data_IF_330277955358
#
_entry.id   IF_330277955358
#
_cell.length_a   1.000
_cell.length_b   1.000
_cell.length_c   1.000
_cell.angle_alpha   90.00
_cell.angle_beta   90.00
_cell.angle_gamma   90.00
#
_symmetry.space_group_name_H-M   'P 1'
#
loop_
_entity.id
_entity.type
_entity.pdbx_description
1 polymer ?
#
# COMPACT_ATOMS: atom_id res chain seq x y z
N UNK A 1 -5.39 -23.65 30.53
CA UNK A 1 -4.29 -23.29 29.87
C UNK A 1 -5.13 -22.34 28.72
N UNK A 2 -5.27 -21.32 27.51
CA UNK A 2 -6.01 -21.39 26.45
C UNK A 2 -5.27 -21.71 25.52
N UNK A 3 -5.65 -23.02 24.61
CA UNK A 3 -5.38 -23.40 23.69
C UNK A 3 -5.79 -23.16 22.52
N UNK A 4 -5.24 -22.79 21.40
CA UNK A 4 -5.47 -21.96 19.89
C UNK A 4 -5.94 -23.66 19.17
N UNK A 5 -7.56 -23.65 18.59
CA UNK A 5 -7.82 -25.16 17.92
C UNK A 5 -7.69 -24.53 16.28
N UNK A 6 -6.83 -25.34 15.56
CA UNK A 6 -6.93 -24.70 14.14
C UNK A 6 -7.89 -26.41 12.84
N UNK A 7 -7.84 -25.88 12.28
CA UNK A 7 -8.15 -26.71 11.39
C UNK A 7 -7.19 -27.01 10.57
N UNK A 8 -7.56 -28.02 9.74
CA UNK A 8 -6.48 -28.86 8.68
C UNK A 8 -5.66 -27.44 7.58
N UNK A 9 -7.24 -26.79 6.72
CA UNK A 9 -6.69 -25.34 6.33
C UNK A 9 -6.00 -24.46 6.55
N UNK A 10 -6.29 -23.88 7.80
CA UNK A 10 -5.45 -23.17 8.68
C UNK A 10 -4.23 -23.31 8.90
N UNK A 11 -3.74 -24.64 10.07
CA UNK A 11 -2.62 -24.93 9.86
C UNK A 11 -1.82 -24.73 8.56
N UNK A 12 -2.07 -24.83 7.15
CA UNK A 12 -1.61 -25.10 6.13
C UNK A 12 -1.29 -23.28 5.79
N UNK A 13 -1.98 -22.57 6.00
CA UNK A 13 -2.06 -21.05 6.07
C UNK A 13 -0.87 -20.65 6.92
N UNK A 14 -1.23 -21.29 7.85
CA UNK A 14 0.05 -20.59 9.14
C UNK A 14 1.11 -21.25 8.81
N UNK A 15 0.87 -22.17 8.39
CA UNK A 15 3.01 -22.96 8.30
C UNK A 15 3.28 -21.84 6.77
N UNK A 16 2.44 -21.53 5.76
CA UNK A 16 3.02 -20.81 4.50
C UNK A 16 3.64 -19.00 5.17
N UNK A 17 3.16 -18.62 6.22
CA UNK A 17 2.92 -17.43 7.02
C UNK A 17 4.28 -17.43 7.62
N UNK A 18 4.58 -18.53 8.03
CA UNK A 18 5.59 -18.74 9.02
C UNK A 18 7.13 -19.39 8.27
N UNK A 19 6.99 -19.81 7.16
CA UNK A 19 7.83 -20.01 6.04
C UNK A 19 8.17 -18.46 5.20
N UNK A 20 7.52 -17.54 5.44
CA UNK A 20 7.58 -16.25 4.76
C UNK A 20 8.37 -15.58 6.17
N UNK A 21 8.22 -15.71 6.96
CA UNK A 21 8.48 -15.04 8.20
C UNK A 21 10.17 -15.47 8.18
N UNK A 22 10.11 -16.71 7.93
CA UNK A 22 11.28 -17.75 8.36
C UNK A 22 12.22 -16.80 7.28
N UNK A 23 12.11 -16.96 6.14
CA UNK A 23 12.81 -16.31 5.38
C UNK A 23 13.25 -14.82 5.02
N UNK A 24 12.86 -13.86 5.93
CA UNK A 24 12.93 -12.56 6.05
C UNK A 24 13.46 -12.71 7.42
N UNK A 25 13.26 -13.05 8.45
CA UNK A 25 14.48 -13.04 9.69
C UNK A 25 15.57 -13.55 9.96
N UNK A 26 16.14 -12.06 10.35
CA UNK A 26 17.52 -12.44 11.11
C UNK A 26 18.10 -12.73 12.00
N UNK A 27 17.03 -13.07 12.74
CA UNK A 27 18.25 -13.41 14.19
C UNK A 27 17.56 -14.63 15.08
N UNK A 28 18.64 -15.55 15.45
CA UNK A 28 18.88 -16.82 16.00
C UNK A 28 17.90 -17.42 16.98
N UNK A 29 17.14 -16.60 17.55
CA UNK A 29 15.93 -16.91 18.59
C UNK A 29 14.71 -16.94 17.78
N UNK A 30 14.40 -15.58 17.34
CA UNK A 30 13.30 -15.63 16.63
C UNK A 30 12.98 -16.62 15.07
N UNK A 31 14.32 -16.99 14.58
CA UNK A 31 14.33 -17.98 13.49
C UNK A 31 14.01 -19.45 14.38
N UNK A 32 14.82 -19.94 15.12
CA UNK A 32 14.52 -21.10 16.39
C UNK A 32 12.99 -20.83 16.88
N UNK A 33 12.49 -20.15 17.00
CA UNK A 33 11.12 -20.24 17.49
C UNK A 33 9.57 -20.35 16.55
N UNK A 34 10.28 -19.70 14.98
CA UNK A 34 9.71 -19.97 13.85
C UNK A 34 9.70 -21.25 13.48
N UNK A 35 10.80 -21.56 13.53
CA UNK A 35 11.59 -23.44 13.08
C UNK A 35 10.63 -24.25 13.86
N UNK A 36 10.47 -23.99 15.32
CA UNK A 36 9.70 -24.89 16.06
C UNK A 36 8.42 -25.07 15.91
N UNK A 37 7.54 -23.94 15.42
CA UNK A 37 6.33 -23.83 15.15
C UNK A 37 6.05 -24.67 13.91
N UNK A 38 7.13 -23.95 12.76
CA UNK A 38 6.89 -24.65 11.57
C UNK A 38 6.95 -26.46 11.74
N UNK A 39 8.22 -26.65 12.72
CA UNK A 39 7.86 -28.08 12.82
C UNK A 39 6.81 -28.85 13.60
N UNK A 40 6.40 -28.17 14.31
CA UNK A 40 5.12 -28.41 14.69
C UNK A 40 4.31 -28.48 13.53
N UNK A 41 3.40 -27.54 12.86
CA UNK A 41 2.82 -27.37 11.39
C UNK A 41 3.15 -28.59 10.74
N UNK A 42 4.37 -29.29 10.79
CA UNK A 42 4.28 -30.40 9.64
C UNK A 42 4.29 -31.70 10.29
N UNK A 43 4.20 -31.63 11.65
CA UNK A 43 4.25 -32.71 12.17
C UNK A 43 2.83 -33.31 12.38
N UNK A 44 1.65 -32.26 12.24
CA UNK A 44 0.41 -32.22 12.49
C UNK A 44 -0.04 -32.65 11.34
N UNK A 45 0.43 -32.02 10.34
CA UNK A 45 -0.67 -32.26 9.30
C UNK A 45 0.03 -33.34 7.99
N UNK A 46 0.86 -34.13 8.30
CA UNK A 46 1.25 -35.20 7.80
C UNK A 46 0.13 -36.62 7.29
N UNK A 47 -0.40 -37.02 6.15
CA UNK A 47 -1.07 -37.90 6.14
C UNK A 47 -1.22 -39.41 6.72
N UNK A 48 0.47 -39.81 8.08
CA UNK A 48 0.51 -40.88 7.68
C UNK A 48 -0.01 -41.35 9.99
N UNK A 49 -0.48 -40.10 10.39
CA UNK A 49 -1.12 -40.18 11.85
C UNK A 49 -2.68 -41.50 11.48
N UNK A 50 -2.32 -42.90 12.71
CA UNK A 50 -3.68 -43.16 12.29
C UNK A 50 -5.20 -42.28 13.14
N UNK A 51 -5.74 -42.68 12.56
CA UNK A 51 -7.30 -41.80 12.75
C UNK A 51 -7.68 -42.66 14.03
N UNK A 52 -8.22 -42.27 14.84
CA UNK A 52 -8.78 -43.52 15.54
C UNK A 52 -10.50 -43.78 15.02
N UNK A 53 -11.06 -44.42 14.66
CA UNK A 53 -12.37 -44.81 14.18
C UNK A 53 -13.61 -43.89 14.61
N UNK A 54 -14.52 -44.04 14.04
CA UNK A 54 -15.50 -44.01 13.79
C UNK A 54 -16.27 -42.36 14.23
N UNK A 55 -17.21 -41.78 13.82
CA UNK A 55 -17.65 -40.30 12.93
C UNK A 55 -18.73 -40.43 14.33
N UNK A 56 -18.69 -38.87 14.34
CA UNK A 56 -19.94 -38.18 14.43
C UNK A 56 -19.58 -36.54 14.45
N UNK A 57 -20.38 -35.45 13.87
CA UNK A 57 -20.73 -34.12 13.79
C UNK A 57 -19.82 -33.79 14.87
N UNK A 58 -18.24 -33.03 15.10
CA UNK A 58 -17.68 -32.45 15.48
C UNK A 58 -15.76 -32.68 15.40
N UNK A 59 -15.89 -31.01 14.44
CA UNK A 59 -14.14 -31.28 14.20
C UNK A 59 -13.77 -31.41 14.58
N UNK A 60 -12.89 -31.97 15.49
CA UNK A 60 -11.76 -32.14 16.11
C UNK A 60 -10.90 -30.95 15.88
N UNK A 61 -9.73 -30.34 16.76
CA UNK A 61 -8.46 -29.25 16.44
C UNK A 61 -7.87 -30.90 16.12
N UNK A 62 -7.24 -30.22 14.61
CA UNK A 62 -6.18 -30.78 13.71
C UNK A 62 -4.43 -30.29 14.95
N UNK A 63 -4.35 -29.81 15.56
CA UNK A 63 -3.58 -29.15 16.60
C UNK A 63 -3.74 -28.53 16.98
N UNK A 64 -2.99 -28.22 18.88
CA UNK A 64 -3.01 -27.43 19.95
C UNK A 64 -1.76 -26.62 19.76
N UNK A 65 -1.86 -25.16 19.91
CA UNK A 65 -0.94 -24.47 20.36
C UNK A 65 -0.57 -23.40 21.40
N UNK A 66 0.38 -23.20 21.93
CA UNK A 66 1.01 -22.60 23.31
C UNK A 66 0.81 -21.33 23.01
N UNK A 67 0.23 -20.26 23.86
CA UNK A 67 0.92 -18.65 24.31
C UNK A 67 1.78 -18.12 23.50
N UNK A 68 3.16 -19.03 23.59
CA UNK A 68 4.18 -18.61 22.75
C UNK A 68 4.26 -18.78 21.49
N UNK A 69 3.81 -20.10 21.15
CA UNK A 69 3.52 -20.51 19.70
C UNK A 69 2.20 -19.03 18.94
N UNK A 70 1.21 -18.60 19.31
CA UNK A 70 0.48 -17.38 19.07
C UNK A 70 1.31 -16.24 18.72
N UNK A 71 2.30 -15.84 19.84
CA UNK A 71 3.17 -14.87 19.49
C UNK A 71 3.93 -15.06 17.83
N UNK A 72 4.27 -16.36 17.77
CA UNK A 72 5.05 -16.15 16.43
C UNK A 72 4.54 -16.61 15.56
N UNK A 73 3.06 -16.64 15.17
CA UNK A 73 1.99 -16.73 14.34
C UNK A 73 1.34 -15.13 13.97
N UNK A 74 1.10 -14.47 15.37
CA UNK A 74 1.26 -12.84 15.41
C UNK A 74 2.27 -12.24 14.59
N UNK A 75 3.33 -12.57 14.76
CA UNK A 75 4.52 -11.88 14.10
C UNK A 75 4.88 -12.49 12.46
N UNK A 76 4.05 -13.71 11.90
CA UNK A 76 4.34 -13.84 10.47
C UNK A 76 2.79 -13.24 9.77
N UNK A 77 1.80 -13.34 10.46
CA UNK A 77 0.68 -12.55 10.03
C UNK A 77 0.92 -10.82 10.03
N UNK A 78 1.75 -10.51 10.58
CA UNK A 78 1.97 -9.19 11.14
C UNK A 78 3.43 -8.76 9.24
N UNK A 79 4.26 -9.62 9.64
CA UNK A 79 5.06 -10.00 8.16
C UNK A 79 4.76 -9.88 6.98
N UNK A 80 3.31 -10.97 6.50
CA UNK A 80 2.30 -10.72 5.54
C UNK A 80 1.68 -9.61 5.22
N UNK A 81 1.20 -9.11 6.54
CA UNK A 81 0.44 -8.01 5.78
C UNK A 81 1.47 -6.75 6.27
N UNK A 82 2.87 -6.48 5.56
CA UNK A 82 3.75 -5.83 5.49
C UNK A 82 4.17 -6.16 3.94
N UNK A 83 4.30 -7.46 4.09
CA UNK A 83 4.56 -7.67 1.98
C UNK A 83 2.95 -7.39 1.35
N UNK A 84 1.66 -7.35 2.27
CA UNK A 84 0.52 -7.01 1.29
C UNK A 84 0.51 -6.24 1.32
N UNK A 85 0.84 -5.12 2.25
CA UNK A 85 1.15 -3.22 1.75
C UNK A 85 1.88 -3.02 0.77
N UNK A 86 2.29 -3.91 0.26
CA UNK A 86 3.57 -3.16 -0.80
C UNK A 86 4.68 -2.99 -0.23
N UNK A 87 5.03 -3.70 0.73
CA UNK A 87 6.94 -3.36 0.81
C UNK A 87 7.73 -4.62 0.90
N UNK A 88 7.02 -5.59 -0.16
CA UNK A 88 8.20 -6.66 -0.70
C UNK A 88 7.76 -7.36 -1.87
N UNK A 89 7.22 -6.56 -3.27
CA UNK A 89 6.41 -7.18 -4.63
C UNK A 89 7.53 -8.24 -4.78
N UNK A 90 8.72 -8.25 -4.50
CA UNK A 90 9.21 -9.55 -5.22
C UNK A 90 9.38 -10.73 -4.59
N UNK A 91 8.57 -10.62 -3.14
CA UNK A 91 8.53 -11.59 -2.55
C UNK A 91 7.10 -12.35 -2.94
N UNK A 92 6.24 -11.65 -3.66
CA UNK A 92 5.11 -11.74 -3.80
C UNK A 92 4.78 -12.83 -4.63
N UNK A 93 5.75 -12.96 -6.01
CA UNK A 93 5.77 -14.16 -6.88
C UNK A 93 6.05 -14.92 -6.22
N UNK A 94 7.48 -15.07 -5.42
CA UNK A 94 8.12 -16.52 -4.96
C UNK A 94 7.26 -17.48 -3.97
N UNK A 95 6.44 -16.74 -3.41
CA UNK A 95 5.27 -16.96 -2.59
C UNK A 95 3.80 -17.55 -2.80
N UNK A 96 3.52 -16.81 -3.95
CA UNK A 96 2.47 -17.11 -4.48
C UNK A 96 1.72 -16.62 -3.94
N UNK A 97 1.55 -15.02 -3.50
CA UNK A 97 0.65 -14.27 -2.22
C UNK A 97 -1.08 -14.07 -3.38
N UNK A 98 -0.79 -14.25 -4.14
CA UNK A 98 -2.16 -13.74 -5.32
C UNK A 98 -3.23 -15.32 -5.02
N UNK A 99 -2.65 -16.34 -4.57
CA UNK A 99 -3.42 -17.17 -3.86
C UNK A 99 -3.53 -16.81 -2.44
N UNK A 100 -4.21 -16.07 -1.56
CA UNK A 100 -4.62 -15.80 -0.66
C UNK A 100 -5.30 -15.02 -0.25
N UNK A 101 -5.82 -13.95 -1.26
CA UNK A 101 -6.68 -13.01 -1.49
C UNK A 101 -8.68 -13.92 -1.24
N UNK A 102 -8.74 -14.68 -1.30
CA UNK A 102 -9.92 -15.38 -1.20
C UNK A 102 -9.85 -16.00 0.55
N UNK A 103 -8.56 -15.98 1.14
CA UNK A 103 -8.38 -16.33 2.39
C UNK A 103 -8.67 -15.38 3.52
N UNK A 104 -8.44 -14.19 2.98
CA UNK A 104 -7.77 -13.08 3.82
C UNK A 104 -8.54 -12.47 4.70
N UNK A 105 -10.05 -12.03 4.48
CA UNK A 105 -10.78 -11.26 5.34
C UNK A 105 -11.12 -11.86 6.39
N UNK A 106 -11.71 -13.34 6.04
CA UNK A 106 -12.31 -13.70 7.46
C UNK A 106 -11.12 -14.25 7.98
N UNK A 107 -9.86 -14.38 7.53
CA UNK A 107 -8.89 -15.75 8.43
C UNK A 107 -7.79 -14.57 9.66
N UNK A 108 -8.07 -12.90 8.39
CA UNK A 108 -6.59 -12.01 9.15
C UNK A 108 -7.80 -11.63 10.78
N UNK A 109 -8.91 -11.90 10.30
CA UNK A 109 -9.80 -11.15 11.11
C UNK A 109 -9.83 -12.23 12.26
N UNK A 110 -10.30 -13.41 12.07
CA UNK A 110 -10.40 -14.48 12.70
C UNK A 110 -8.48 -14.56 14.00
N UNK A 111 -8.09 -14.43 13.18
CA UNK A 111 -6.57 -14.20 13.81
C UNK A 111 -6.40 -13.06 14.92
N UNK A 112 -6.83 -11.78 14.42
CA UNK A 112 -6.98 -10.91 15.39
C UNK A 112 -7.67 -10.74 16.66
N UNK A 113 -8.80 -11.52 16.33
CA UNK A 113 -9.51 -11.89 17.45
C UNK A 113 -9.68 -13.15 18.53
N UNK A 114 -8.61 -14.02 17.89
CA UNK A 114 -8.03 -15.13 18.56
C UNK A 114 -6.55 -14.83 19.76
N UNK A 115 -6.37 -13.62 19.06
CA UNK A 115 -5.15 -13.25 19.46
C UNK A 115 -5.43 -11.81 20.28
N UNK A 116 -5.65 -11.64 21.68
CA UNK A 116 -5.85 -10.43 22.24
C UNK A 116 -4.59 -9.41 22.46
N UNK A 117 -4.59 -8.01 21.89
CA UNK A 117 -3.55 -7.43 21.95
C UNK A 117 -2.96 -7.35 23.41
N UNK A 118 -3.64 -7.36 24.24
CA UNK A 118 -3.54 -7.59 25.79
C UNK A 118 -2.28 -8.82 26.27
N UNK A 119 -2.85 -9.67 25.68
CA UNK A 119 -1.64 -10.90 25.61
C UNK A 119 -0.04 -10.19 25.43
N UNK A 120 -0.23 -9.21 24.78
CA UNK A 120 1.23 -8.69 24.29
C UNK A 120 1.92 -7.58 25.11
N UNK A 121 3.26 -7.81 25.73
CA UNK A 121 3.73 -6.51 26.81
C UNK A 121 4.69 -5.88 25.61
N UNK A 122 4.07 -4.40 25.79
CA UNK A 122 4.67 -3.40 24.95
C UNK A 122 6.57 -3.54 24.63
N UNK A 123 6.84 -4.28 25.59
CA UNK A 123 8.34 -4.40 25.59
C UNK A 123 8.76 -4.94 24.49
N UNK A 124 8.13 -6.31 23.96
CA UNK A 124 8.45 -7.67 23.17
C UNK A 124 8.51 -6.74 21.56
N UNK A 125 7.47 -5.50 21.17
CA UNK A 125 6.87 -5.11 19.71
C UNK A 125 8.42 -4.19 19.84
N UNK A 126 9.00 -3.25 20.70
CA UNK A 126 10.07 -2.48 21.03
C UNK A 126 11.51 -3.46 20.54
N UNK A 127 11.58 -4.49 21.27
CA UNK A 127 12.64 -5.44 20.68
C UNK A 127 12.74 -6.06 19.30
N UNK A 128 11.35 -6.49 19.02
CA UNK A 128 10.96 -6.59 17.45
C UNK A 128 11.54 -5.69 16.43
N UNK A 129 10.94 -4.62 16.89
CA UNK A 129 11.74 -2.98 15.92
C UNK A 129 13.05 -3.33 15.93
N UNK A 130 13.31 -3.79 17.03
CA UNK A 130 15.30 -3.66 16.87
C UNK A 130 15.57 -4.99 16.17
N UNK A 131 15.62 -5.82 16.05
CA UNK A 131 15.61 -7.19 15.01
C UNK A 131 15.61 -6.91 13.59
N UNK A 132 14.91 -5.95 13.73
CA UNK A 132 14.55 -5.63 12.19
C UNK A 132 14.92 -4.57 11.18
N UNK A 133 15.55 -3.92 11.92
CA UNK A 133 16.74 -2.59 11.78
C UNK A 133 17.76 -3.22 10.86
N UNK A 134 18.19 -4.64 10.30
CA UNK A 134 18.98 -4.94 9.84
C UNK A 134 18.82 -5.13 8.33
N UNK A 135 17.60 -5.40 7.90
CA UNK A 135 16.72 -5.77 6.23
C UNK A 135 17.46 -4.63 6.01
N UNK A 136 17.93 -4.64 4.72
CA UNK A 136 18.36 -3.72 3.29
C UNK A 136 16.47 -3.86 2.90
N UNK A 137 15.49 -3.01 3.19
CA UNK A 137 14.53 -2.84 2.61
C UNK A 137 14.86 -1.36 1.28
N UNK A 138 14.61 -1.66 0.37
CA UNK A 138 14.94 -1.11 -0.83
C UNK A 138 14.37 0.18 -0.35
N UNK A 139 14.89 1.54 -0.84
CA UNK A 139 13.75 2.91 -0.97
C UNK A 139 12.55 2.27 -1.74
N UNK A 140 11.32 2.92 -1.58
CA UNK A 140 9.89 2.57 -2.07
C UNK A 140 10.09 4.11 -2.80
N UNK A 141 9.17 3.95 -4.06
CA UNK A 141 8.87 5.19 -4.34
C UNK A 141 7.08 5.24 -4.22
N UNK A 142 6.38 5.96 -3.44
CA UNK A 142 5.12 6.75 -3.07
C UNK A 142 4.74 8.03 -3.38
N UNK A 143 3.40 7.71 -3.71
CA UNK A 143 3.06 9.12 -4.57
C UNK A 143 1.44 9.66 -4.05
N UNK A 144 1.63 10.88 -3.87
CA UNK A 144 -0.29 11.04 -3.19
C UNK A 144 -0.30 12.47 -3.69
N UNK A 145 -1.23 12.87 -3.58
CA UNK A 145 -1.64 14.45 -4.05
C UNK A 145 -2.92 15.09 -3.45
N UNK A 146 -3.22 16.57 -3.41
CA UNK A 146 -3.76 17.40 -2.59
C UNK A 146 -3.70 17.22 -1.47
N UNK A 147 -3.06 17.13 -0.43
CA UNK A 147 -2.85 17.74 0.85
C UNK A 147 -3.33 18.58 1.45
N UNK A 148 -3.46 19.57 0.88
CA UNK A 148 -3.51 20.58 1.09
C UNK A 148 -3.73 21.32 2.68
N UNK A 149 -2.63 20.92 3.34
CA UNK A 149 -2.23 21.25 4.75
C UNK A 149 -2.78 23.06 4.75
N UNK A 150 -3.39 22.80 6.08
CA UNK A 150 -4.22 24.37 6.39
C UNK A 150 -5.13 24.65 5.61
N UNK A 151 -5.98 23.96 4.95
CA UNK A 151 -6.80 24.26 4.48
C UNK A 151 -8.74 24.09 4.70
N UNK A 152 -9.34 24.74 5.71
CA UNK A 152 -10.16 24.97 6.63
C UNK A 152 -11.69 24.32 5.77
N UNK A 153 -11.60 24.97 4.12
CA UNK A 153 -12.58 24.41 3.78
C UNK A 153 -12.54 23.36 2.96
N UNK A 154 -11.94 22.52 2.77
CA UNK A 154 -12.02 21.02 2.48
C UNK A 154 -12.79 20.56 3.63
N UNK A 155 -12.36 20.48 4.94
CA UNK A 155 -13.14 19.59 5.92
C UNK A 155 -14.89 20.11 5.84
N UNK A 156 -15.26 21.33 5.77
CA UNK A 156 -16.84 21.82 5.78
C UNK A 156 -17.39 22.12 3.92
N UNK A 157 -16.69 22.41 3.35
CA UNK A 157 -17.54 22.88 2.28
C UNK A 157 -16.97 22.38 1.23
N UNK A 158 -15.99 21.56 0.51
CA UNK A 158 -15.78 20.62 -0.48
C UNK A 158 -15.55 19.09 -0.26
N UNK A 159 -14.04 18.69 -0.07
CA UNK A 159 -13.92 17.23 -0.38
C UNK A 159 -14.61 16.88 0.98
N UNK A 160 -15.40 17.25 2.35
CA UNK A 160 -15.87 16.80 3.17
C UNK A 160 -15.13 15.62 4.18
N UNK A 161 -13.75 16.33 4.02
CA UNK A 161 -12.80 15.59 5.16
C UNK A 161 -13.53 15.35 6.15
N UNK A 162 -13.31 14.26 6.70
CA UNK A 162 -13.97 14.00 8.03
C UNK A 162 -12.45 14.31 9.32
N UNK A 163 -12.23 15.47 9.31
CA UNK A 163 -11.66 16.60 10.31
C UNK A 163 -12.55 17.73 10.56
N UNK A 164 -13.09 18.51 11.24
CA UNK A 164 -13.54 19.43 11.72
C UNK A 164 -12.96 20.75 11.40
N UNK A 165 -11.67 20.52 11.11
CA UNK A 165 -10.66 21.74 10.64
C UNK A 165 -9.10 21.29 10.49
N UNK A 166 -8.16 22.26 10.00
CA UNK A 166 -6.73 22.15 9.46
C UNK A 166 -5.99 21.58 11.43
N UNK A 167 -6.59 22.41 12.65
CA UNK A 167 -6.17 22.40 13.72
C UNK A 167 -5.96 20.57 13.97
N UNK A 168 -7.33 19.71 13.26
CA UNK A 168 -7.50 18.85 13.54
C UNK A 168 -6.82 17.53 12.24
N UNK A 169 -6.50 18.14 11.02
CA UNK A 169 -6.41 17.61 10.12
C UNK A 169 -4.74 17.58 9.83
N UNK A 170 -4.35 18.51 10.24
CA UNK A 170 -2.87 19.07 9.98
C UNK A 170 -1.80 17.79 11.24
N UNK A 171 -2.42 17.52 12.13
CA UNK A 171 -1.42 16.84 13.15
C UNK A 171 -1.42 15.46 12.56
N UNK A 172 -2.78 14.87 12.67
CA UNK A 172 -3.61 13.56 11.97
C UNK A 172 -2.64 13.34 10.30
N UNK A 173 -2.63 14.00 9.51
CA UNK A 173 -1.66 13.83 8.37
C UNK A 173 -0.52 13.48 8.75
N UNK A 174 -0.06 14.10 9.34
CA UNK A 174 1.59 13.91 10.12
C UNK A 174 1.72 12.85 10.43
N UNK A 175 0.90 12.37 11.24
CA UNK A 175 0.73 11.22 12.17
C UNK A 175 0.79 10.23 11.01
N UNK A 176 -0.48 10.03 9.76
CA UNK A 176 -0.58 9.34 9.25
C UNK A 176 0.47 8.66 8.18
N UNK A 177 0.91 10.22 8.08
CA UNK A 177 2.45 9.98 6.67
C UNK A 177 3.49 9.46 7.69
N UNK A 178 4.25 9.49 8.91
CA UNK A 178 4.53 8.99 9.67
C UNK A 178 5.10 7.87 10.12
N UNK A 179 3.91 7.17 10.11
CA UNK A 179 3.11 5.32 10.16
C UNK A 179 3.59 4.90 8.97
N UNK A 180 3.63 5.54 7.90
CA UNK A 180 4.11 4.81 6.79
C UNK A 180 5.11 5.40 5.47
N UNK A 181 5.68 6.17 6.16
CA UNK A 181 6.58 6.62 4.94
C UNK A 181 8.32 6.39 5.83
N UNK A 182 9.06 5.71 5.65
CA UNK A 182 10.36 6.17 6.27
C UNK A 182 11.45 7.04 5.85
N UNK A 183 12.46 7.49 6.53
CA UNK A 183 13.62 8.18 6.16
C UNK A 183 14.45 8.02 4.52
N UNK A 184 14.24 6.49 4.17
CA UNK A 184 14.50 6.37 3.05
C UNK A 184 13.75 6.39 1.69
N UNK A 185 12.50 6.46 2.19
CA UNK A 185 11.02 6.60 0.56
C UNK A 185 11.42 7.47 0.10
N UNK A 186 11.39 7.99 -0.95
CA UNK A 186 11.05 8.84 -1.88
C UNK A 186 9.45 8.94 -2.24
N UNK A 187 9.08 10.11 -1.59
CA UNK A 187 7.71 10.57 -1.57
C UNK A 187 7.34 11.69 -2.96
N UNK A 188 6.52 11.12 -3.82
CA UNK A 188 6.39 11.97 -5.12
C UNK A 188 5.01 12.93 -4.60
N UNK A 189 4.86 14.23 -4.27
CA UNK A 189 3.59 14.89 -4.19
C UNK A 189 3.05 15.54 -5.51
N UNK A 190 2.29 15.29 -5.90
CA UNK A 190 1.83 15.77 -7.07
C UNK A 190 0.39 17.22 -6.98
N UNK A 191 1.34 17.84 -5.84
CA UNK A 191 0.47 19.44 -6.26
C UNK A 191 -0.14 19.25 -5.08
N UNK A 192 -0.51 20.97 -4.84
CA UNK A 192 -1.59 20.81 -3.90
C UNK A 192 -0.90 20.69 -2.43
N UNK A 193 -0.03 20.88 -2.05
CA UNK A 193 0.61 20.28 -0.63
C UNK A 193 -0.19 21.08 0.73
N UNK A 194 0.15 22.69 0.63
CA UNK A 194 -0.51 23.12 1.72
C UNK A 194 -0.96 24.58 1.07
N UNK A 195 -2.16 25.21 1.83
CA UNK A 195 -2.13 26.91 1.44
C UNK A 195 -1.86 28.00 2.32
N UNK A 196 -0.92 27.16 3.29
CA UNK A 196 -0.16 27.90 4.25
C UNK A 196 0.99 28.93 3.58
N UNK A 197 1.62 29.63 4.33
CA UNK A 197 2.83 30.69 3.87
C UNK A 197 3.92 29.88 4.03
N UNK A 198 5.04 30.76 3.32
CA UNK A 198 6.27 29.45 3.74
C UNK A 198 6.75 29.16 4.69
N UNK A 199 6.80 29.26 5.97
CA UNK A 199 7.24 29.34 7.63
C UNK A 199 6.48 28.20 7.86
N UNK A 200 5.05 28.34 8.11
CA UNK A 200 4.24 27.37 8.41
C UNK A 200 3.85 26.28 7.83
N UNK A 201 4.21 26.01 6.10
CA UNK A 201 4.46 24.50 5.46
C UNK A 201 5.92 24.28 5.51
N UNK A 202 7.34 24.87 5.89
CA UNK A 202 8.45 24.41 5.98
C UNK A 202 8.28 23.38 7.40
N UNK A 203 7.67 23.96 8.33
CA UNK A 203 7.33 23.48 9.61
C UNK A 203 6.74 22.10 9.68
N UNK A 204 5.39 21.81 8.79
CA UNK A 204 5.18 20.77 8.08
C UNK A 204 5.92 19.83 7.90
N UNK A 205 6.95 20.66 6.46
CA UNK A 205 7.91 19.75 6.06
C UNK A 205 8.85 18.92 6.28
N UNK A 206 9.28 19.43 7.66
CA UNK A 206 10.65 18.82 8.46
C UNK A 206 10.07 18.19 9.08
N UNK A 207 9.16 17.63 9.72
CA UNK A 207 8.33 16.77 10.77
C UNK A 207 7.58 15.57 9.67
N UNK A 208 7.62 15.77 8.05
CA UNK A 208 7.26 14.54 7.36
C UNK A 208 8.93 13.76 7.01
N UNK A 209 8.25 12.47 7.23
CA UNK A 209 9.56 11.72 7.10
C UNK A 209 9.30 10.94 5.13
N UNK A 210 11.07 10.88 4.96
CA UNK A 210 11.16 10.23 3.54
C UNK A 210 11.95 11.56 2.53
N UNK A 211 12.09 11.22 1.68
CA UNK A 211 12.89 12.70 0.42
C UNK A 211 11.85 13.02 -0.37
N UNK A 212 10.97 14.00 -0.26
CA UNK A 212 9.96 14.45 -0.93
C UNK A 212 10.45 15.48 -2.20
N UNK A 213 9.95 15.19 -3.18
CA UNK A 213 9.35 15.39 -4.58
C UNK A 213 7.90 16.54 -5.11
N UNK A 214 8.19 17.33 -5.17
CA UNK A 214 7.15 18.47 -5.71
C UNK A 214 6.92 18.40 -7.10
N UNK A 215 5.71 18.31 -7.84
CA UNK A 215 5.08 18.44 -8.57
C UNK A 215 4.29 19.68 -7.72
N UNK A 216 4.37 20.89 -9.03
CA UNK A 216 3.95 22.19 -8.46
C UNK A 216 2.08 21.90 -8.99
N UNK A 217 0.96 21.98 -8.21
CA UNK A 217 0.02 22.48 -8.05
C UNK A 217 -0.13 23.57 -7.87
N UNK A 218 -1.76 24.07 -8.07
CA UNK A 218 -1.85 25.72 -8.14
C UNK A 218 -2.49 26.21 -7.14
N UNK A 219 -2.38 25.81 -5.92
CA UNK A 219 -2.38 25.85 -4.47
C UNK A 219 -1.31 25.94 -4.07
N UNK A 220 -0.21 25.79 -4.49
CA UNK A 220 1.62 25.74 -3.95
C UNK A 220 2.27 26.96 -3.75
N UNK A 221 1.27 28.25 -3.85
CA UNK A 221 1.93 29.54 -3.74
C UNK A 221 2.61 30.13 -2.97
N UNK A 222 2.85 28.98 -1.38
CA UNK A 222 4.02 29.29 -0.59
C UNK A 222 5.61 29.30 -1.15
N UNK A 223 5.28 28.85 -2.27
CA UNK A 223 6.56 28.32 -2.82
C UNK A 223 7.73 29.90 -3.40
N UNK A 224 6.71 30.87 -3.86
CA UNK A 224 6.94 32.24 -3.94
C UNK A 224 6.82 33.24 -2.89
N UNK A 225 7.14 32.62 -1.72
CA UNK A 225 7.37 33.36 0.17
C UNK A 225 9.09 32.80 0.25
N UNK A 226 9.08 34.24 0.11
CA UNK A 226 11.13 34.56 0.66
C UNK A 226 11.32 33.47 1.87
N UNK A 227 10.09 33.17 3.00
CA UNK A 227 10.28 32.15 4.01
C UNK A 227 10.18 31.07 3.95
N UNK A 228 9.99 30.65 2.75
CA UNK A 228 10.01 28.79 2.18
C UNK A 228 11.26 28.65 2.29
N UNK A 229 11.53 27.30 2.37
CA UNK A 229 12.68 26.92 2.31
C UNK A 229 12.76 25.72 1.33
N UNK A 230 13.18 26.10 0.00
CA UNK A 230 12.98 25.19 -1.15
C UNK A 230 13.85 23.62 -0.98
N UNK A 231 14.95 24.21 -0.05
CA UNK A 231 16.02 22.25 0.22
C UNK A 231 15.07 21.24 1.03
N UNK A 232 14.08 21.10 1.44
CA UNK A 232 13.17 20.47 2.07
C UNK A 232 12.41 19.71 1.41
N UNK A 233 12.48 19.65 -0.42
CA UNK A 233 12.66 19.45 -1.66
C UNK A 233 13.57 19.09 -1.91
N UNK A 234 14.02 17.42 -2.33
CA UNK A 234 15.02 16.93 -3.59
C UNK A 234 14.91 17.53 -4.74
N UNK A 235 13.29 17.51 -5.17
CA UNK A 235 13.54 19.00 -6.61
C UNK A 235 11.84 19.49 -6.70
N UNK A 236 11.70 20.51 -7.47
CA UNK A 236 10.15 21.00 -7.47
C UNK A 236 10.24 21.43 -8.76
N UNK A 237 8.60 20.82 -9.40
CA UNK A 237 9.07 21.07 -11.04
C UNK A 237 7.74 21.03 -11.70
N UNK A 238 6.84 21.43 -12.54
CA UNK A 238 5.72 21.53 -12.93
C UNK A 238 5.24 20.14 -13.54
N UNK A 239 6.31 19.46 -14.35
CA UNK A 239 6.35 18.14 -14.39
C UNK A 239 7.30 17.37 -14.35
N UNK A 240 7.43 16.12 -14.19
CA UNK A 240 8.43 15.24 -13.93
C UNK A 240 8.37 13.64 -15.14
N UNK A 241 9.16 13.05 -15.64
CA UNK A 241 8.85 11.42 -16.05
C UNK A 241 9.83 10.85 -14.92
N UNK A 242 9.72 9.28 -14.59
CA UNK A 242 10.30 8.61 -14.23
C UNK A 242 10.17 7.04 -14.65
N UNK A 243 11.24 6.68 -13.89
CA UNK A 243 11.00 5.23 -13.85
C UNK A 243 10.56 4.30 -12.86
N UNK A 244 10.07 3.57 -12.35
CA UNK A 244 9.43 2.41 -11.43
C UNK A 244 9.25 1.23 -11.84
N UNK A 245 10.47 0.39 -11.16
CA UNK A 245 10.22 -0.66 -11.79
C UNK A 245 9.79 -1.10 -12.90
N UNK A 246 10.66 -0.54 -13.80
CA UNK A 246 10.49 -1.06 -15.45
C UNK A 246 9.02 -0.26 -15.84
N UNK A 247 8.20 0.34 -15.46
CA UNK A 247 7.38 1.26 -15.73
C UNK A 247 7.91 2.52 -16.00
N UNK A 248 7.55 3.39 -16.86
CA UNK A 248 7.20 4.69 -17.02
C UNK A 248 6.01 5.71 -16.00
N UNK A 249 6.45 6.82 -15.30
CA UNK A 249 5.54 7.14 -14.72
C UNK A 249 5.66 8.81 -15.07
N UNK A 250 4.59 9.33 -15.45
CA UNK A 250 4.21 10.62 -15.83
C UNK A 250 3.86 11.33 -14.72
N UNK A 251 4.13 12.42 -14.32
CA UNK A 251 4.03 12.86 -13.07
C UNK A 251 3.55 14.37 -13.46
N UNK A 252 2.30 14.75 -13.07
CA UNK A 252 1.67 16.26 -13.43
C UNK A 252 0.87 16.04 -12.20
N UNK A 253 0.42 17.68 -11.81
CA UNK A 253 -0.34 18.34 -11.11
C UNK A 253 -1.79 17.70 -11.63
N UNK A 254 -2.28 18.55 -13.03
CA UNK A 254 -3.30 18.30 -13.67
C UNK A 254 -3.66 17.14 -14.81
N UNK A 255 -4.33 16.52 -14.57
CA UNK A 255 -5.07 14.91 -15.78
C UNK A 255 -4.21 15.76 -17.22
N UNK A 256 -3.64 15.00 -17.49
CA UNK A 256 -3.02 15.29 -19.52
C UNK A 256 -3.24 13.93 -19.69
N UNK A 257 -4.27 13.97 -20.68
CA UNK A 257 -4.83 12.98 -21.87
C UNK A 257 -4.44 12.38 -22.82
N UNK A 258 -3.19 13.00 -23.24
CA UNK A 258 -2.24 12.34 -24.19
C UNK A 258 -0.99 12.57 -23.23
N UNK A 259 -0.03 11.62 -22.99
CA UNK A 259 1.04 11.38 -22.53
C UNK A 259 2.39 10.59 -23.12
N UNK A 260 3.83 11.36 -22.99
CA UNK A 260 4.70 10.29 -23.52
C UNK A 260 4.67 8.83 -23.20
N UNK A 261 4.56 8.78 -24.50
CA UNK A 261 4.79 6.27 -24.09
C UNK A 261 3.64 5.30 -23.88
N UNK A 262 2.18 6.98 -24.08
CA UNK A 262 1.36 6.23 -23.79
C UNK A 262 0.57 4.72 -24.72
N UNK A 263 0.87 4.70 -25.85
CA UNK A 263 1.16 3.34 -26.44
C UNK A 263 2.08 2.59 -26.24
N UNK A 264 3.06 2.45 -25.39
CA UNK A 264 4.17 1.34 -25.21
C UNK A 264 3.40 0.34 -24.30
N UNK A 265 3.69 -0.70 -24.97
CA UNK A 265 3.50 -2.29 -23.68
C UNK A 265 4.96 -3.16 -24.32
N UNK A 266 4.77 -4.20 -23.33
CA UNK A 266 5.95 -5.12 -23.01
C UNK A 266 5.15 -6.11 -24.34
N UNK A 267 6.34 -7.01 -24.68
CA UNK A 267 5.69 -8.15 -25.78
C UNK A 267 4.46 -8.69 -25.67
N UNK A 268 4.23 -8.99 -24.30
CA UNK A 268 3.19 -9.84 -24.29
C UNK A 268 1.65 -8.99 -24.13
N UNK A 269 2.29 -7.63 -24.64
CA UNK A 269 1.02 -6.85 -24.94
C UNK A 269 0.33 -5.48 -23.18
N UNK A 270 1.15 -5.81 -22.27
CA UNK A 270 0.94 -5.37 -20.98
C UNK A 270 1.07 -3.72 -20.82
N UNK A 271 0.59 -2.63 -20.98
CA UNK A 271 0.39 -1.57 -21.33
C UNK A 271 1.23 -1.30 -19.80
N UNK A 272 2.90 -0.21 -19.86
CA UNK A 272 3.68 -0.03 -19.03
C UNK A 272 4.50 1.35 -18.38
N UNK A 273 3.12 2.41 -19.27
CA UNK A 273 3.61 3.91 -18.80
C UNK A 273 1.74 4.09 -18.14
N UNK A 274 2.33 4.91 -17.09
CA UNK A 274 1.30 5.11 -15.88
C UNK A 274 1.21 7.08 -16.19
N UNK A 275 0.36 7.62 -16.00
CA UNK A 275 -0.22 9.46 -15.92
C UNK A 275 -0.58 9.51 -14.53
N UNK A 276 0.58 9.59 -13.37
CA UNK A 276 -0.45 10.46 -12.12
C UNK A 276 -0.77 11.57 -12.35
N UNK A 277 -1.60 11.90 -11.19
CA UNK A 277 -2.50 12.93 -11.25
C UNK A 277 -3.23 13.57 -10.34
N UNK A 278 -3.70 14.45 -10.03
CA UNK A 278 -4.50 15.18 -8.69
C UNK A 278 -5.71 15.90 -9.27
N UNK A 279 -4.88 17.30 -8.33
CA UNK A 279 -6.31 18.20 -8.80
C UNK A 279 -7.98 18.37 -8.92
N UNK A 280 -8.18 17.18 -9.78
CA UNK A 280 -9.66 17.32 -9.91
C UNK A 280 -10.55 16.34 -8.43
N UNK A 281 -9.77 15.90 -7.80
CA UNK A 281 -10.47 15.42 -6.47
C UNK A 281 -11.22 14.11 -6.74
N UNK A 282 -12.47 14.19 -6.12
CA UNK A 282 -13.60 13.29 -6.30
C UNK A 282 -14.66 14.25 -6.88
N UNK A 283 -14.19 14.81 -7.93
CA UNK A 283 -15.42 15.84 -8.65
C UNK A 283 -16.03 15.42 -9.70
N UNK A 284 -17.31 16.50 -10.58
CA UNK A 284 -17.43 16.35 -11.77
C UNK A 284 -16.46 16.17 -12.68
N UNK A 285 -15.16 16.80 -12.81
CA UNK A 285 -13.92 16.41 -13.21
C UNK A 285 -13.36 15.51 -13.73
N UNK A 286 -12.93 14.45 -12.47
CA UNK A 286 -12.86 12.92 -12.27
C UNK A 286 -13.82 12.54 -12.78
N UNK A 287 -14.87 12.22 -12.97
CA UNK A 287 -16.22 11.62 -13.90
C UNK A 287 -16.23 12.07 -15.34
N UNK A 288 -15.65 13.17 -15.65
CA UNK A 288 -15.10 13.36 -17.07
C UNK A 288 -14.11 13.05 -17.40
N UNK A 289 -12.91 12.63 -16.84
CA UNK A 289 -11.33 12.14 -16.75
C UNK A 289 -11.72 10.52 -16.68
N UNK A 290 -12.76 10.00 -16.21
CA UNK A 290 -13.06 8.50 -16.76
C UNK A 290 -13.73 8.08 -17.61
N UNK A 291 -14.52 9.00 -18.10
CA UNK A 291 -15.49 8.66 -19.53
C UNK A 291 -14.57 8.95 -20.76
N UNK A 292 -13.22 9.92 -20.20
CA UNK A 292 -12.19 9.91 -21.53
C UNK A 292 -11.54 8.51 -21.72
N UNK A 293 -11.30 8.22 -20.21
CA UNK A 293 -10.42 6.83 -20.12
C UNK A 293 -11.04 5.77 -20.97
N UNK A 294 -12.28 5.73 -20.54
CA UNK A 294 -13.19 4.41 -21.50
C UNK A 294 -13.45 4.86 -22.83
N UNK A 295 -13.57 6.49 -23.05
CA UNK A 295 -13.45 5.99 -24.30
C UNK A 295 -12.24 5.62 -25.53
N UNK A 296 -11.11 6.24 -24.54
CA UNK A 296 -9.40 5.90 -25.22
C UNK A 296 -9.68 4.11 -25.32
N UNK A 297 -9.90 3.63 -23.89
CA UNK A 297 -9.68 2.36 -24.36
C UNK A 297 -10.60 1.22 -25.26
N UNK A 298 -11.85 2.11 -25.65
CA UNK A 298 -12.73 1.42 -26.48
C UNK A 298 -12.18 1.64 -27.59
N UNK A 299 -11.50 3.18 -28.18
CA UNK A 299 -11.29 3.20 -29.11
C UNK A 299 -10.45 2.21 -29.54
N UNK A 300 -10.13 1.77 -31.02
CA UNK A 300 -8.96 1.11 -31.82
C UNK A 300 -8.30 1.42 -32.53
N UNK A 301 -7.13 1.29 -32.95
CA UNK A 301 -6.16 2.01 -33.76
C UNK A 301 -5.12 1.18 -34.37
N UNK A 302 -5.09 1.12 -36.04
CA UNK A 302 -3.94 0.03 -36.50
C UNK A 302 -3.10 1.04 -36.14
N UNK A 303 -2.05 0.22 -35.82
CA UNK A 303 -0.87 0.99 -35.44
C UNK A 303 0.60 -0.09 -36.11
N UNK A 304 1.51 0.82 -36.30
CA UNK A 304 2.43 0.27 -37.28
C UNK A 304 2.99 -0.89 -36.90
N UNK A 305 2.93 -2.39 -37.92
CA UNK A 305 3.77 -3.09 -37.16
C UNK A 305 2.21 -4.21 -36.83
N UNK A 306 1.59 -3.92 -36.64
CA UNK A 306 0.01 -4.44 -36.24
C UNK A 306 -0.63 -5.23 -36.93
N UNK A 307 -1.12 -6.17 -37.59
CA UNK A 307 -2.00 -6.90 -38.16
C UNK A 307 -3.62 -5.97 -37.79
N UNK A 308 -4.10 -6.12 -36.47
CA UNK A 308 -5.22 -6.29 -36.45
C UNK A 308 -5.50 -4.54 -35.51
N UNK A 309 -6.50 -4.07 -36.08
CA UNK A 309 -6.68 -2.78 -35.01
C UNK A 309 -6.47 -3.24 -32.97
N UNK A 310 -6.16 -2.29 -32.65
CA UNK A 310 -6.03 -2.55 -30.79
C UNK A 310 -6.77 -1.39 -29.74
N UNK A 311 -6.98 -1.72 -29.22
CA UNK A 311 -7.63 -0.86 -27.87
C UNK A 311 -6.38 0.17 -27.53
N UNK A 312 -6.47 1.47 -27.10
CA UNK A 312 -5.43 2.57 -26.77
C UNK A 312 -5.33 2.03 -25.12
N UNK A 313 -4.40 1.45 -24.73
CA UNK A 313 -3.84 1.74 -23.51
C UNK A 313 -4.03 3.49 -22.92
N UNK A 314 -4.59 3.60 -21.99
CA UNK A 314 -4.71 4.89 -20.68
C UNK A 314 -5.06 4.16 -19.59
N UNK A 315 -3.41 4.41 -19.11
CA UNK A 315 -3.79 4.01 -17.19
C UNK A 315 -3.37 5.55 -16.86
N UNK A 316 -4.14 6.30 -16.67
CA UNK A 316 -4.30 7.60 -15.27
C UNK A 316 -4.83 7.13 -14.20
N UNK A 317 -4.33 7.65 -13.42
CA UNK A 317 -4.74 7.43 -11.91
C UNK A 317 -4.56 8.39 -11.40
N UNK A 318 -6.18 8.95 -10.54
CA UNK A 318 -6.21 10.38 -9.65
C UNK A 318 -5.13 9.20 -8.44
N UNK A 319 -3.96 10.24 -8.12
CA UNK A 319 -3.46 10.52 -6.46
C UNK A 319 -4.28 10.83 -5.46
N UNK A 320 -5.60 11.45 -5.68
CA UNK A 320 -6.23 12.01 -4.57
C UNK A 320 -6.22 11.33 -3.19
N UNK A 321 -5.36 12.37 -2.11
CA UNK A 321 -5.52 11.72 -0.95
C UNK A 321 -6.27 11.32 -0.10
N UNK A 322 -7.86 11.23 -0.34
CA UNK A 322 -8.92 10.87 -0.07
C UNK A 322 -9.28 9.53 -0.28
N UNK A 323 -8.53 9.10 -1.77
CA UNK A 323 -8.59 7.79 -2.09
C UNK A 323 -7.86 6.79 -1.78
N UNK A 324 -6.86 7.22 -1.09
CA UNK A 324 -6.00 6.49 -0.24
C UNK A 324 -5.82 6.24 1.30
N UNK A 325 -6.70 6.85 1.70
CA UNK A 325 -6.81 7.11 3.51
C UNK A 325 -5.92 8.02 3.94
N UNK A 326 -5.54 9.04 3.03
CA UNK A 326 -4.29 10.09 3.11
C UNK A 326 -2.90 9.12 3.40
N UNK A 327 -2.79 7.95 3.03
CA UNK A 327 -1.61 7.21 3.00
C UNK A 327 -0.88 7.44 1.15
N UNK A 328 0.60 7.47 1.82
CA UNK A 328 1.15 7.79 0.42
C UNK A 328 1.38 6.40 -0.03
N UNK A 329 1.30 5.83 -1.25
CA UNK A 329 0.68 4.72 -2.08
C UNK A 329 1.88 4.40 -2.93
N UNK A 330 2.48 3.16 -2.87
CA UNK A 330 3.33 2.67 -4.58
C UNK A 330 2.56 2.99 -5.52
N UNK A 331 3.42 2.88 -6.63
CA UNK A 331 2.55 2.60 -7.93
C UNK A 331 1.51 1.17 -7.81
N UNK A 332 2.23 0.53 -7.63
CA UNK A 332 1.27 -1.18 -7.19
C UNK A 332 0.45 -1.01 -6.58
N UNK A 333 0.48 -0.45 -5.36
CA UNK A 333 -0.68 -0.01 -4.77
C UNK A 333 -1.84 0.79 -5.18
N UNK A 334 -1.77 1.96 -5.64
CA UNK A 334 -2.42 3.32 -6.44
C UNK A 334 -2.85 2.00 -7.78
N UNK A 335 -2.70 1.42 -8.77
CA UNK A 335 -3.16 0.32 -9.87
C UNK A 335 -4.55 -0.09 -9.03
N UNK A 336 -3.90 -0.93 -7.76
CA UNK A 336 -5.06 -1.36 -7.26
C UNK A 336 -6.48 -1.01 -6.48
N UNK A 337 -6.00 0.16 -5.85
CA UNK A 337 -6.52 1.39 -5.12
C UNK A 337 -8.02 1.89 -6.53
N UNK A 338 -7.25 2.02 -7.80
CA UNK A 338 -7.91 2.61 -8.66
C UNK A 338 -8.84 2.05 -9.42
N UNK A 339 -8.04 0.79 -9.42
CA UNK A 339 -9.08 -0.50 -10.19
C UNK A 339 -10.02 -0.64 -9.18
N UNK A 340 -10.08 -0.72 -7.81
CA UNK A 340 -11.19 -1.19 -7.05
C UNK A 340 -12.46 0.23 -7.42
N UNK A 341 -11.75 1.33 -7.42
CA UNK A 341 -12.64 2.82 -7.44
C UNK A 341 -13.36 2.82 -8.72
N UNK A 342 -12.94 2.75 -10.00
CA UNK A 342 -13.72 2.64 -10.81
C UNK A 342 -14.39 1.40 -11.05
N UNK A 343 -14.53 0.33 -10.55
CA UNK A 343 -15.46 -1.38 -10.88
C UNK A 343 -16.66 -1.01 -10.22
N UNK A 344 -16.56 -0.16 -9.02
CA UNK A 344 -17.48 0.69 -8.13
C UNK A 344 -18.22 1.58 -8.75
N UNK A 345 -18.19 2.41 -9.92
CA UNK A 345 -18.21 3.33 -10.15
C UNK A 345 -19.25 2.94 -11.44
N UNK A 346 -18.58 1.56 -12.02
CA UNK A 346 -19.54 1.22 -13.11
C UNK A 346 -20.97 0.10 -12.59
N UNK A 347 -20.61 0.18 -11.31
CA UNK A 347 -21.97 -1.05 -11.06
C UNK A 347 -23.33 0.18 -9.96
N UNK A 348 -22.88 1.48 -10.38
CA UNK A 348 -23.58 2.73 -10.38
C UNK A 348 -24.26 2.81 -11.23
#
# INVERSE_FOLDING_TARGET
>A
METINLDRQELNIVGSLIDLALDLSEGDDIRASLTRVQSFIKLTGSPDKPQPAKASENTEPAGVLSKNDAAIIRYAINVYEMIRRGRYESLKEKYGIDIMDDLDKTWVKRAEEMIPDELYGAGYMKRLSKSLKGTKVPARKLYIADLHFFHDGLCRRMDHRPFKDHYEMNPELIRIWNENVTKKDEVYILGDFSIAKGKSTNEVLEQLAGKKYLIIGNHDRYLEDKDFDPSLFEWIRPYAEIGDNGRRVILSHYPIFCYNGQYRKKPDGTPITYMLYGHVHNTHDEKLVNQFIDITKNTKVLSKGVEEPEPIPCNMINCFCMFSDYVPLTLDEWILVDAKRRRELQLL
#
